data_IF_134124608437
#
_entry.id   IF_134124608437
#
_cell.length_a   1.000
_cell.length_b   1.000
_cell.length_c   1.000
_cell.angle_alpha   90.00
_cell.angle_beta   90.00
_cell.angle_gamma   90.00
#
_symmetry.space_group_name_H-M   'P 1'
#
loop_
_entity.id
_entity.type
_entity.pdbx_description
1 polymer ?
#
# COMPACT_ATOMS: atom_id res chain seq x y z
N UNK A 1 -2.49 29.49 -6.42
CA UNK A 1 -1.45 28.43 -6.96
C UNK A 1 -0.08 27.49 -7.06
N UNK A 2 -0.45 27.21 -5.30
CA UNK A 2 1.60 26.60 -4.94
C UNK A 2 1.07 25.38 -4.62
N UNK A 3 0.14 24.57 -4.21
CA UNK A 3 -0.26 22.87 -3.94
C UNK A 3 -0.46 22.41 -5.34
N UNK A 4 -0.68 22.73 -6.27
CA UNK A 4 -0.51 22.16 -7.73
C UNK A 4 1.05 21.76 -7.74
N UNK A 5 1.74 22.65 -8.10
CA UNK A 5 3.21 22.66 -8.54
C UNK A 5 4.12 21.81 -7.30
N UNK A 6 3.49 21.38 -5.82
CA UNK A 6 4.20 20.72 -4.90
C UNK A 6 3.93 19.20 -5.25
N UNK A 7 2.28 18.90 -5.67
CA UNK A 7 1.96 17.66 -6.44
C UNK A 7 2.69 17.17 -7.97
N UNK A 8 2.90 17.82 -8.76
CA UNK A 8 3.35 17.66 -9.86
C UNK A 8 5.15 17.22 -9.53
N UNK A 9 5.94 17.94 -8.95
CA UNK A 9 7.08 17.90 -8.24
C UNK A 9 7.04 16.14 -7.80
N UNK A 10 6.63 16.04 -6.94
CA UNK A 10 6.61 14.59 -5.94
C UNK A 10 5.96 13.41 -6.66
N UNK A 11 5.26 13.73 -7.84
CA UNK A 11 4.90 12.50 -8.99
C UNK A 11 6.26 12.54 -9.29
N UNK A 12 7.14 13.72 -10.19
CA UNK A 12 8.32 13.26 -11.01
C UNK A 12 9.46 12.68 -10.37
N UNK A 13 9.39 13.25 -8.69
CA UNK A 13 10.58 12.38 -8.24
C UNK A 13 10.00 10.62 -7.90
N UNK A 14 9.12 10.55 -7.91
CA UNK A 14 8.92 9.13 -7.71
C UNK A 14 8.96 8.47 -8.79
N UNK A 15 8.68 9.06 -9.70
CA UNK A 15 8.83 8.46 -11.40
C UNK A 15 10.09 8.35 -11.83
N UNK A 16 11.20 9.39 -10.87
CA UNK A 16 12.55 9.07 -11.80
C UNK A 16 13.73 8.39 -10.26
N UNK A 17 12.39 7.24 -9.69
CA UNK A 17 12.99 6.66 -8.28
C UNK A 17 13.37 5.29 -9.45
N UNK A 18 14.74 4.45 -8.82
CA UNK A 18 15.06 3.08 -9.64
C UNK A 18 14.07 2.27 -9.00
N UNK A 19 13.39 0.79 -9.58
CA UNK A 19 12.12 -0.06 -9.99
C UNK A 19 12.53 -0.95 -8.43
N UNK A 20 11.98 -1.43 -7.33
CA UNK A 20 11.55 -2.22 -6.56
C UNK A 20 10.55 -3.49 -7.08
N UNK A 21 11.33 -4.52 -6.98
CA UNK A 21 10.23 -5.60 -7.40
C UNK A 21 9.97 -6.10 -6.04
N UNK A 22 8.22 -6.71 -6.52
CA UNK A 22 7.57 -7.51 -5.51
C UNK A 22 8.09 -8.15 -4.47
N UNK A 23 9.06 -9.00 -4.73
CA UNK A 23 9.94 -9.99 -3.80
C UNK A 23 10.68 -9.28 -2.58
N UNK A 24 11.33 -8.14 -3.46
CA UNK A 24 12.21 -6.95 -2.27
C UNK A 24 11.53 -6.50 -1.64
N UNK A 25 9.90 -5.71 -2.28
CA UNK A 25 9.21 -5.15 -1.29
C UNK A 25 8.63 -5.88 -0.42
N UNK A 26 8.49 -7.05 -0.08
CA UNK A 26 8.13 -8.33 0.22
C UNK A 26 8.59 -8.79 1.43
N UNK A 27 10.04 -9.05 1.26
CA UNK A 27 10.85 -9.51 1.85
C UNK A 27 11.50 -8.03 3.30
N UNK A 28 11.24 -6.65 2.89
CA UNK A 28 11.14 -5.82 3.47
C UNK A 28 10.39 -5.49 4.35
N UNK A 29 9.31 -6.16 4.13
CA UNK A 29 8.30 -6.61 4.89
C UNK A 29 8.33 -7.51 6.12
N UNK A 30 9.29 -8.12 5.73
CA UNK A 30 9.88 -9.65 6.35
C UNK A 30 8.14 -10.48 6.53
N UNK A 31 7.82 -10.41 5.28
CA UNK A 31 6.55 -11.48 4.94
C UNK A 31 6.73 -12.43 3.92
N UNK A 32 6.65 -13.47 3.68
CA UNK A 32 6.81 -15.12 2.98
C UNK A 32 5.47 -15.74 2.46
N UNK A 33 4.41 -15.35 2.80
CA UNK A 33 3.29 -16.26 2.93
C UNK A 33 2.76 -15.57 1.09
N UNK A 34 2.32 -16.46 0.51
CA UNK A 34 1.01 -16.84 -0.97
C UNK A 34 0.29 -15.35 -0.42
N UNK A 35 -0.06 -15.01 0.47
CA UNK A 35 -1.54 -14.18 0.87
C UNK A 35 -0.63 -12.56 0.51
N UNK A 36 0.62 -12.74 1.34
CA UNK A 36 1.51 -11.34 1.09
C UNK A 36 1.64 -10.94 -0.12
N UNK A 37 1.89 -11.96 -1.06
CA UNK A 37 2.11 -11.72 -2.54
C UNK A 37 1.27 -11.21 -2.96
N UNK A 38 -0.25 -11.38 -3.04
CA UNK A 38 -1.48 -11.07 -3.12
C UNK A 38 -1.69 -9.98 -2.58
N UNK A 39 -1.73 -9.52 -2.04
CA UNK A 39 -2.26 -8.34 -1.30
C UNK A 39 -1.13 -7.34 -1.47
N UNK A 40 0.25 -7.47 -1.43
CA UNK A 40 1.33 -5.97 -2.00
C UNK A 40 1.08 -5.75 -3.33
N UNK A 41 0.81 -7.12 -4.22
CA UNK A 41 0.75 -6.66 -6.03
C UNK A 41 -0.74 -6.10 -6.18
N UNK A 42 -1.77 -6.87 -5.39
CA UNK A 42 -3.26 -5.93 -5.46
C UNK A 42 -3.07 -4.27 -5.04
N UNK A 43 -2.53 -4.30 -4.20
CA UNK A 43 -2.19 -2.72 -3.31
C UNK A 43 -1.51 -1.67 -4.09
N UNK A 44 -0.13 -2.33 -4.30
CA UNK A 44 0.48 -1.44 -5.25
C UNK A 44 -0.02 -1.44 -6.71
N UNK A 45 -0.30 -2.90 -7.15
CA UNK A 45 -1.43 -2.24 -8.97
C UNK A 45 -2.27 -1.43 -8.84
N UNK A 46 -3.42 -0.94 -8.02
CA UNK A 46 -4.25 -0.45 -7.95
C UNK A 46 -3.91 1.29 -7.67
N UNK A 47 -2.95 1.22 -6.75
CA UNK A 47 -2.72 2.77 -6.14
C UNK A 47 -1.32 2.97 -7.52
N UNK A 48 -0.93 1.82 -8.09
CA UNK A 48 -0.76 2.48 -9.72
C UNK A 48 -0.97 3.53 -10.53
N UNK A 49 -2.28 2.09 -10.71
CA UNK A 49 -3.34 2.62 -11.73
C UNK A 49 -4.10 3.99 -11.78
N UNK A 50 -4.37 4.12 -9.75
CA UNK A 50 -5.10 5.40 -9.45
C UNK A 50 -4.35 6.63 -9.59
N UNK A 51 -3.28 6.41 -9.44
CA UNK A 51 -2.02 7.87 -9.32
C UNK A 51 -1.50 7.81 -10.54
N UNK A 52 -1.50 7.15 -11.64
CA UNK A 52 -0.38 7.39 -12.54
C UNK A 52 1.09 7.05 -12.52
N UNK A 53 1.40 5.77 -11.38
CA UNK A 53 2.69 5.41 -11.14
C UNK A 53 2.52 4.44 -11.56
N UNK A 54 4.01 3.72 -12.22
CA UNK A 54 4.18 2.53 -12.02
C UNK A 54 4.28 1.73 -10.29
N UNK A 55 3.72 0.73 -10.58
CA UNK A 55 3.64 -0.17 -9.20
C UNK A 55 5.11 -0.39 -8.49
N UNK A 56 6.17 -0.31 -9.45
CA UNK A 56 7.62 -0.81 -8.94
C UNK A 56 8.35 0.55 -8.56
N UNK A 57 7.57 1.92 -8.64
CA UNK A 57 8.21 2.78 -7.90
C UNK A 57 7.39 3.38 -6.60
N UNK A 58 6.40 2.32 -6.21
CA UNK A 58 6.16 2.08 -5.00
C UNK A 58 6.81 1.48 -3.70
N UNK A 59 7.11 2.17 -2.90
CA UNK A 59 8.05 1.41 -1.66
C UNK A 59 7.45 1.25 -0.54
N UNK A 60 8.08 -0.09 0.18
CA UNK A 60 7.20 -0.17 1.72
C UNK A 60 7.31 1.29 2.73
N UNK A 61 7.98 1.58 2.67
CA UNK A 61 8.90 2.95 3.44
C UNK A 61 7.78 4.32 2.88
N UNK A 62 7.38 4.58 1.77
CA UNK A 62 6.33 5.24 1.31
C UNK A 62 4.95 5.89 2.23
N UNK A 63 5.12 7.05 2.26
CA UNK A 63 3.87 7.43 3.65
C UNK A 63 2.75 6.99 2.72
N UNK A 64 1.82 6.48 3.19
CA UNK A 64 0.37 6.54 2.66
C UNK A 64 -0.25 7.94 2.16
N UNK A 65 -0.42 9.19 2.85
CA UNK A 65 -0.77 10.27 3.19
C UNK A 65 -0.18 10.50 1.67
N UNK A 66 1.12 10.22 1.51
CA UNK A 66 1.85 10.63 0.71
C UNK A 66 1.78 10.32 -1.23
N UNK A 67 1.21 9.08 -1.05
CA UNK A 67 0.75 8.51 -2.49
C UNK A 67 -0.58 9.27 -2.55
N UNK A 68 -1.69 8.66 -1.50
CA UNK A 68 -3.05 9.37 -1.62
C UNK A 68 -3.02 11.19 -2.23
N UNK A 69 -2.06 11.55 -1.73
CA UNK A 69 -2.07 12.95 -1.74
C UNK A 69 -1.65 13.55 -3.46
N UNK A 70 -1.33 12.80 -4.07
CA UNK A 70 -0.53 12.68 -5.60
C UNK A 70 -2.16 13.04 -6.51
N UNK A 71 -2.22 13.72 -7.74
CA UNK A 71 -2.99 13.98 -8.49
C UNK A 71 -4.12 13.26 -8.98
N UNK A 72 -5.24 13.35 -7.84
CA UNK A 72 -6.02 11.76 -8.73
C UNK A 72 -7.51 12.91 -8.16
N UNK A 73 -8.12 12.88 -9.33
CA UNK A 73 -9.79 13.27 -8.97
C UNK A 73 -11.02 12.33 -8.46
N UNK A 74 -10.75 11.20 -9.16
CA UNK A 74 -12.21 10.49 -8.50
C UNK A 74 -11.49 9.24 -7.83
N UNK A 75 -10.15 8.51 -7.13
CA UNK A 75 -9.46 8.03 -6.43
C UNK A 75 -10.44 7.80 -4.42
N UNK A 76 -11.00 6.57 -4.71
CA UNK A 76 -11.59 6.86 -3.23
C UNK A 76 -10.82 4.97 -2.45
N UNK A 77 -10.75 5.18 -1.56
CA UNK A 77 -10.26 4.48 -0.47
C UNK A 77 -10.93 2.66 -0.71
N UNK A 78 -12.08 3.31 -0.92
CA UNK A 78 -13.46 2.17 -1.28
C UNK A 78 -12.94 0.97 -2.63
N UNK A 79 -12.35 1.65 -3.42
CA UNK A 79 -11.73 1.12 -4.43
C UNK A 79 -10.82 0.27 -4.55
N UNK A 80 -10.07 0.44 -3.50
CA UNK A 80 -8.52 -0.67 -2.82
C UNK A 80 -9.61 -1.42 -2.82
N UNK A 81 -9.83 -1.49 -1.47
CA UNK A 81 -10.84 -2.15 -0.39
C UNK A 81 -11.92 -3.44 -1.54
N UNK A 82 -12.74 -2.76 -2.65
CA UNK A 82 -12.89 -3.95 -3.49
C UNK A 82 -12.08 -4.96 -3.97
N UNK A 83 -11.28 -4.30 -4.40
CA UNK A 83 -10.40 -4.92 -5.27
C UNK A 83 -9.48 -6.03 -4.30
N UNK A 84 -9.33 -5.49 -3.22
CA UNK A 84 -8.68 -6.69 -2.05
C UNK A 84 -9.40 -7.75 -1.49
N UNK A 85 -11.00 -7.16 -1.70
CA UNK A 85 -12.14 -8.56 -1.26
C UNK A 85 -12.07 -9.25 -2.55
N UNK A 86 -12.40 -9.09 -3.67
CA UNK A 86 -12.13 -9.71 -5.01
C UNK A 86 -11.37 -10.36 -5.21
N UNK A 87 -9.54 -9.90 -4.81
CA UNK A 87 -8.30 -10.78 -4.76
C UNK A 87 -8.31 -11.67 -3.75
N UNK A 88 -8.09 -11.52 -2.48
CA UNK A 88 -8.25 -12.31 -1.35
C UNK A 88 -9.28 -13.61 -1.37
N UNK A 89 -10.61 -13.08 -1.92
CA UNK A 89 -11.73 -13.90 -1.80
C UNK A 89 -12.09 -14.01 0.18
N UNK A 90 -12.66 -12.58 0.50
CA UNK A 90 -12.85 -12.33 1.85
C UNK A 90 -14.16 -11.42 1.77
N UNK A 91 -14.53 -11.11 2.89
CA UNK A 91 -15.54 -10.08 2.70
C UNK A 91 -14.79 -9.11 3.76
N UNK A 92 -15.09 -7.74 3.36
CA UNK A 92 -13.85 -6.54 4.55
C UNK A 92 -14.84 -5.85 5.14
N UNK A 93 -15.24 -5.67 6.66
CA UNK A 93 -16.04 -5.01 7.24
C UNK A 93 -14.85 -3.56 7.44
N UNK A 94 -15.35 -2.34 7.56
CA UNK A 94 -14.79 -1.31 7.94
C UNK A 94 -13.79 -1.12 8.96
N UNK A 95 -14.12 -1.91 10.11
CA UNK A 95 -13.03 -1.93 11.22
C UNK A 95 -11.17 -2.57 10.71
N UNK A 96 -11.41 -3.66 9.56
CA UNK A 96 -10.61 -4.53 9.35
C UNK A 96 -9.91 -3.23 8.05
N UNK A 97 -10.34 -2.40 7.71
CA UNK A 97 -9.61 -1.17 7.11
C UNK A 97 -8.28 -0.58 7.83
N UNK A 98 -7.34 -0.77 7.93
CA UNK A 98 -6.60 0.06 8.50
C UNK A 98 -6.50 1.77 8.83
N UNK A 99 -6.16 2.60 9.23
CA UNK A 99 -6.16 4.02 9.31
C UNK A 99 -5.05 4.22 8.14
N UNK A 100 -5.60 5.03 6.82
CA UNK A 100 -4.47 5.43 5.92
C UNK A 100 -4.50 6.12 5.68
N UNK A 101 -4.56 7.12 6.79
CA UNK A 101 -4.85 8.83 6.44
C UNK A 101 -3.61 9.18 7.89
N UNK A 102 -3.24 8.42 8.90
CA UNK A 102 -2.51 8.77 9.82
C UNK A 102 -0.79 8.86 9.43
N UNK A 103 -0.48 10.04 9.68
CA UNK A 103 0.75 10.82 9.44
C UNK A 103 2.15 9.58 9.11
N UNK A 104 1.84 8.56 10.05
CA UNK A 104 3.07 7.67 9.96
C UNK A 104 2.85 6.76 9.85
N UNK A 105 1.60 6.42 9.07
CA UNK A 105 1.26 5.33 8.63
C UNK A 105 1.81 4.93 6.95
N UNK A 106 3.12 4.57 6.82
CA UNK A 106 3.80 3.73 5.34
C UNK A 106 2.95 2.94 4.97
N UNK A 107 3.07 2.70 3.69
CA UNK A 107 2.40 1.16 2.76
C UNK A 107 2.45 0.16 3.17
N UNK A 108 4.06 -0.09 3.54
CA UNK A 108 4.12 -0.84 3.97
C UNK A 108 3.52 -1.58 5.77
N UNK A 109 3.55 -0.81 6.46
CA UNK A 109 3.14 -0.82 7.94
C UNK A 109 1.09 -1.01 7.56
N UNK A 110 1.23 -0.12 6.32
CA UNK A 110 -0.69 -0.14 6.27
C UNK A 110 -0.97 -2.07 5.80
N UNK A 111 -0.12 -2.34 5.13
CA UNK A 111 -0.11 -3.81 4.22
C UNK A 111 -0.19 -4.98 5.53
N UNK A 112 0.74 -4.41 6.27
CA UNK A 112 1.20 -5.62 7.64
C UNK A 112 -0.42 -5.31 8.28
N UNK A 113 -0.88 -4.10 8.78
CA UNK A 113 -2.35 -4.49 9.93
C UNK A 113 -3.45 -4.65 9.15
N UNK A 114 -3.16 -4.71 7.85
CA UNK A 114 -4.18 -4.69 6.85
C UNK A 114 -4.39 -6.67 7.17
N UNK A 115 -3.15 -7.41 6.59
CA UNK A 115 -2.98 -8.71 7.02
C UNK A 115 -3.33 -9.35 8.44
N UNK A 116 -3.06 -8.59 9.63
CA UNK A 116 -3.07 -8.86 10.72
C UNK A 116 -4.40 -9.06 11.36
N UNK A 117 -5.53 -7.84 10.83
CA UNK A 117 -6.72 -7.70 11.23
C UNK A 117 -7.52 -9.02 10.61
N UNK A 118 -7.20 -9.16 9.31
CA UNK A 118 -8.33 -9.57 8.38
C UNK A 118 -8.05 -11.41 8.37
N UNK A 119 -6.58 -11.39 8.90
CA UNK A 119 -5.66 -12.98 8.83
C UNK A 119 -4.93 -12.85 10.26
N UNK A 120 -6.31 -13.12 11.44
CA UNK A 120 -4.98 -13.13 12.98
C UNK A 120 -4.60 -14.91 12.96
N UNK A 121 -4.51 -15.76 12.18
CA UNK A 121 -4.31 -16.73 12.22
C UNK A 121 -2.82 -16.39 12.62
N UNK A 122 -2.18 -17.82 13.18
CA UNK A 122 -0.47 -16.66 13.56
C UNK A 122 0.68 -17.66 12.76
N UNK A 123 0.38 -16.60 11.70
CA UNK A 123 1.76 -16.14 11.23
C UNK A 123 2.77 -16.04 12.42
N UNK A 124 3.47 -17.17 12.71
CA UNK A 124 4.76 -17.28 13.63
C UNK A 124 5.32 -16.13 13.13
N UNK A 125 5.19 -14.62 14.09
CA UNK A 125 5.59 -13.20 13.69
C UNK A 125 7.05 -13.97 14.90
N UNK A 126 8.14 -14.53 14.54
CA UNK A 126 9.34 -14.82 15.40
C UNK A 126 9.94 -13.41 14.88
N UNK A 127 9.90 -12.90 16.51
CA UNK A 127 10.33 -11.23 16.49
C UNK A 127 10.19 -10.76 16.11
N UNK A 128 8.72 -9.52 16.13
CA UNK A 128 8.58 -8.01 16.54
C UNK A 128 8.61 -7.83 17.92
N UNK A 129 10.26 -7.57 18.43
CA UNK A 129 10.18 -7.03 20.11
C UNK A 129 10.29 -5.25 19.32
N UNK A 130 9.87 -4.44 20.46
CA UNK A 130 9.67 -3.26 20.01
C UNK A 130 10.97 -2.24 19.73
#
# INVERSE_FOLDING_TARGET
MKFIFKKSKKLNDILQRYDISDEKFIQNLKLSNELAIKTVNCVRLELGKSFQVPAEKLYPDDKFIDIISLPCWEWDMIELVLALEKTLKIDIDEEQVPDWTAKNITLGKWIVEFLHRNFPEPNKLKNWEV
#
